data_IF_480676514993
#
_entry.id   IF_480676514993
#
_cell.length_a   1.000
_cell.length_b   1.000
_cell.length_c   1.000
_cell.angle_alpha   90.00
_cell.angle_beta   90.00
_cell.angle_gamma   90.00
#
_symmetry.space_group_name_H-M   'P 1'
#
loop_
_entity.id
_entity.type
_entity.pdbx_description
1 polymer ?
#
# COMPACT_ATOMS: atom_id res chain seq x y z
N UNK A 1 -41.38 31.08 20.11
CA UNK A 1 -41.86 30.95 18.66
C UNK A 1 -40.73 30.81 17.44
N UNK A 2 -40.97 30.54 15.93
CA UNK A 2 -40.00 29.95 14.86
C UNK A 2 -39.76 27.88 15.85
N UNK A 3 -40.60 27.26 15.04
CA UNK A 3 -41.02 27.15 13.19
C UNK A 3 -40.54 25.97 13.16
N UNK A 4 -41.10 24.86 13.03
CA UNK A 4 -41.19 23.47 12.53
C UNK A 4 -41.09 23.28 10.37
N UNK A 5 -40.37 22.75 10.31
CA UNK A 5 -40.79 21.90 9.03
C UNK A 5 -39.66 20.71 8.97
N UNK A 6 -40.94 19.58 8.94
CA UNK A 6 -40.53 18.60 8.79
C UNK A 6 -40.45 18.18 6.80
N UNK A 7 -39.82 17.61 6.72
CA UNK A 7 -40.25 17.09 4.76
C UNK A 7 -39.55 15.43 4.79
N UNK A 8 -39.88 15.24 4.36
CA UNK A 8 -39.22 13.25 4.22
C UNK A 8 -39.21 12.82 2.64
N UNK A 9 -38.48 12.68 1.88
CA UNK A 9 -38.27 11.82 0.42
C UNK A 9 -37.40 10.89 0.98
N UNK A 10 -38.47 9.75 0.43
CA UNK A 10 -37.35 7.83 0.37
C UNK A 10 -37.75 7.99 -1.03
N UNK A 11 -36.68 7.84 -1.26
CA UNK A 11 -36.62 7.21 -3.06
C UNK A 11 -35.52 5.49 -2.83
N UNK A 12 -36.44 4.47 -2.84
CA UNK A 12 -36.24 2.92 -2.91
C UNK A 12 -36.83 2.79 -4.55
N UNK A 13 -35.25 2.23 -5.30
CA UNK A 13 -35.05 2.15 -6.64
C UNK A 13 -34.57 0.19 -6.14
N UNK A 14 -35.74 -0.71 -6.48
CA UNK A 14 -35.52 -2.23 -6.03
C UNK A 14 -35.78 -2.15 -8.46
N UNK A 15 -34.55 -2.87 -8.45
CA UNK A 15 -34.42 -3.55 -9.94
C UNK A 15 -34.55 -5.39 -9.82
N UNK A 16 -35.68 -5.99 -10.35
CA UNK A 16 -35.61 -7.50 -10.33
C UNK A 16 -36.05 -7.97 -11.66
N UNK A 17 -34.87 -9.21 -11.84
CA UNK A 17 -35.11 -10.25 -12.55
C UNK A 17 -35.63 -10.15 -14.06
N UNK A 18 -34.66 -10.77 -14.95
CA UNK A 18 -34.82 -12.09 -15.16
C UNK A 18 -34.19 -12.52 -16.65
N UNK A 19 -33.10 -13.91 -16.74
CA UNK A 19 -32.45 -14.12 -17.92
C UNK A 19 -32.06 -15.42 -17.43
N UNK A 20 -32.57 -16.91 -18.03
CA UNK A 20 -32.16 -18.05 -17.66
C UNK A 20 -31.98 -18.67 -18.79
N UNK A 21 -30.85 -19.73 -18.27
CA UNK A 21 -30.55 -20.63 -19.61
C UNK A 21 -29.40 -20.60 -20.70
N UNK A 22 -28.57 -21.42 -20.68
CA UNK A 22 -28.12 -22.35 -21.71
C UNK A 22 -26.58 -22.71 -21.52
N UNK A 23 -26.33 -24.03 -20.32
CA UNK A 23 -26.00 -25.49 -21.60
C UNK A 23 -24.35 -25.12 -21.91
N UNK A 24 -23.94 -26.38 -20.81
CA UNK A 24 -22.37 -27.01 -21.74
C UNK A 24 -21.51 -26.64 -23.14
N UNK A 25 -20.35 -25.88 -23.04
CA UNK A 25 -19.84 -26.66 -23.44
C UNK A 25 -18.10 -26.34 -22.71
N UNK A 26 -17.69 -27.42 -22.34
CA UNK A 26 -16.23 -27.70 -22.16
C UNK A 26 -15.24 -27.89 -23.51
N UNK A 27 -14.82 -26.17 -23.20
CA UNK A 27 -13.00 -25.88 -23.76
C UNK A 27 -12.10 -25.88 -23.07
N UNK A 28 -11.23 -26.94 -23.05
CA UNK A 28 -10.23 -26.55 -22.96
C UNK A 28 -9.04 -25.45 -23.13
N UNK A 29 -9.64 -24.66 -21.95
CA UNK A 29 -8.66 -23.61 -22.01
C UNK A 29 -7.62 -24.24 -21.59
N UNK A 30 -6.40 -24.49 -22.32
CA UNK A 30 -5.00 -24.96 -22.40
C UNK A 30 -4.30 -23.84 -21.26
N UNK A 31 -3.57 -24.91 -20.51
CA UNK A 31 -2.95 -23.22 -18.97
C UNK A 31 -1.87 -22.72 -19.78
N UNK A 32 -2.29 -21.50 -20.38
CA UNK A 32 -1.62 -19.89 -20.41
C UNK A 32 -0.36 -20.13 -19.25
N UNK A 33 0.90 -20.33 -19.52
CA UNK A 33 1.44 -20.54 -18.61
C UNK A 33 1.95 -19.24 -17.88
N UNK A 34 1.92 -19.51 -16.73
CA UNK A 34 2.04 -18.20 -15.47
C UNK A 34 2.84 -17.31 -16.20
N UNK A 35 3.05 -16.24 -16.43
CA UNK A 35 4.01 -15.31 -16.67
C UNK A 35 5.17 -15.27 -15.52
N UNK A 36 6.38 -15.46 -15.44
CA UNK A 36 7.10 -15.35 -14.23
C UNK A 36 6.68 -14.04 -13.95
N UNK A 37 6.09 -14.26 -12.19
CA UNK A 37 6.12 -13.37 -11.53
C UNK A 37 7.29 -12.33 -11.26
N UNK A 38 7.24 -11.47 -11.52
CA UNK A 38 8.07 -10.27 -11.51
C UNK A 38 8.90 -10.62 -9.83
N UNK A 39 10.20 -10.52 -9.95
CA UNK A 39 10.84 -11.01 -8.62
C UNK A 39 11.00 -9.58 -7.52
N UNK A 40 10.19 -9.59 -6.27
CA UNK A 40 10.37 -8.48 -5.45
C UNK A 40 11.76 -7.82 -5.57
N UNK A 41 12.34 -7.18 -5.74
CA UNK A 41 13.70 -6.53 -5.11
C UNK A 41 14.06 -7.25 -3.83
N UNK A 42 15.32 -7.60 -3.52
CA UNK A 42 16.01 -7.69 -2.05
C UNK A 42 15.87 -7.01 -1.04
N UNK A 43 15.55 -6.63 -0.42
CA UNK A 43 15.35 -5.46 1.06
C UNK A 43 15.34 -6.45 2.58
N UNK A 44 15.96 -5.28 3.32
CA UNK A 44 15.56 -5.53 4.62
C UNK A 44 14.88 -4.55 5.88
N UNK A 45 14.32 -5.01 6.50
CA UNK A 45 13.37 -4.66 7.24
C UNK A 45 14.61 -4.05 8.68
N UNK A 46 15.10 -3.18 8.96
CA UNK A 46 16.26 -2.95 9.66
C UNK A 46 15.54 -2.35 10.98
N UNK A 47 14.23 -1.50 11.08
CA UNK A 47 13.47 -0.81 12.21
C UNK A 47 11.86 -0.97 11.96
N UNK A 48 11.51 -1.28 12.88
CA UNK A 48 9.59 -1.67 12.54
C UNK A 48 9.31 -1.35 14.18
N UNK A 49 8.75 0.24 14.29
CA UNK A 49 8.18 0.20 15.56
C UNK A 49 6.81 -0.84 15.56
N UNK A 50 6.30 -1.20 16.63
CA UNK A 50 5.22 -2.41 17.04
C UNK A 50 3.92 -1.87 18.00
N UNK A 51 4.31 -0.73 18.28
CA UNK A 51 3.57 -0.27 19.57
C UNK A 51 3.23 1.08 19.65
N UNK A 52 1.68 2.00 19.57
CA UNK A 52 1.39 3.41 19.26
C UNK A 52 0.88 3.12 18.16
N UNK A 53 -0.03 4.28 17.90
CA UNK A 53 -1.07 4.75 16.86
C UNK A 53 -0.59 5.04 15.57
N UNK A 54 0.91 5.85 15.47
CA UNK A 54 1.53 6.43 14.57
C UNK A 54 3.37 5.21 14.77
N UNK A 55 3.82 4.68 13.29
CA UNK A 55 4.64 3.48 13.64
C UNK A 55 5.39 4.20 12.40
N UNK A 56 6.82 3.62 12.72
CA UNK A 56 7.83 3.97 11.69
C UNK A 56 8.69 2.49 11.27
N UNK A 57 9.05 2.44 9.78
CA UNK A 57 9.32 1.43 9.16
C UNK A 57 10.44 1.91 8.58
N UNK A 58 11.66 1.44 8.93
CA UNK A 58 12.99 1.78 8.02
C UNK A 58 13.58 0.30 7.43
N UNK A 59 13.23 0.17 6.17
CA UNK A 59 13.60 -0.58 5.41
C UNK A 59 14.92 -0.23 4.26
N UNK A 60 16.05 -1.20 4.20
CA UNK A 60 17.12 -1.06 3.46
C UNK A 60 17.31 -1.76 1.91
N UNK A 61 17.68 -1.15 1.14
CA UNK A 61 18.09 -1.61 -0.58
C UNK A 61 19.23 -1.56 -0.83
N UNK A 62 19.74 -2.15 -1.71
CA UNK A 62 20.77 -2.21 -2.32
C UNK A 62 20.91 -1.14 -3.89
N UNK A 63 19.58 -0.81 -4.34
CA UNK A 63 19.04 -0.46 -5.74
C UNK A 63 18.22 0.59 -5.98
N UNK A 64 18.04 1.15 -6.74
CA UNK A 64 16.56 2.05 -7.13
C UNK A 64 15.71 1.52 -8.05
N UNK A 65 15.84 0.36 -8.26
CA UNK A 65 15.14 -0.50 -9.17
C UNK A 65 14.34 -1.11 -8.16
N UNK A 66 12.77 -0.86 -8.46
CA UNK A 66 11.28 -1.59 -8.09
C UNK A 66 11.49 -0.94 -6.51
N UNK A 67 11.62 0.45 -6.34
CA UNK A 67 11.09 0.42 -4.68
C UNK A 67 9.74 0.38 -4.70
N UNK A 68 8.80 0.53 -5.25
CA UNK A 68 7.36 0.79 -5.24
C UNK A 68 7.09 -0.81 -4.89
N UNK A 69 7.87 -2.41 -5.33
CA UNK A 69 7.67 -3.50 -5.35
C UNK A 69 7.95 -4.19 -3.97
N UNK A 70 9.15 -3.02 -3.67
CA UNK A 70 9.40 -3.26 -1.64
C UNK A 70 8.15 -2.54 -1.24
N UNK A 71 8.34 -1.59 -1.48
CA UNK A 71 6.90 -0.84 -0.48
C UNK A 71 6.50 -1.95 -0.38
N UNK A 72 5.25 -2.39 -1.81
CA UNK A 72 4.08 -3.07 -1.41
C UNK A 72 4.81 -4.39 -1.09
N UNK A 73 5.18 -5.19 -0.83
CA UNK A 73 6.41 -6.33 -0.18
C UNK A 73 5.89 -6.29 1.33
N UNK A 74 6.53 -4.90 1.69
CA UNK A 74 6.68 -4.29 3.31
C UNK A 74 5.29 -4.07 3.53
N UNK A 75 4.24 -3.10 3.22
CA UNK A 75 2.70 -3.15 3.92
C UNK A 75 2.06 -4.26 3.45
N UNK A 76 2.36 -5.41 2.76
CA UNK A 76 1.52 -7.01 2.69
C UNK A 76 2.00 -7.73 4.08
N UNK A 77 2.75 -6.72 5.01
CA UNK A 77 3.17 -7.83 6.36
C UNK A 77 2.64 -6.85 7.39
N UNK A 78 2.21 -5.68 7.18
CA UNK A 78 1.70 -4.74 7.86
C UNK A 78 0.69 -4.94 8.69
N UNK A 79 -0.35 -5.72 8.93
CA UNK A 79 -1.66 -5.90 9.14
C UNK A 79 -2.56 -5.42 10.82
N UNK A 80 -1.37 -4.81 11.09
CA UNK A 80 -1.87 -4.08 12.87
C UNK A 80 -2.69 -3.13 12.72
N UNK A 81 -3.63 -2.50 13.31
CA UNK A 81 -4.11 -1.38 13.14
C UNK A 81 -3.17 -0.02 13.88
N UNK A 82 -2.77 0.70 12.47
CA UNK A 82 -2.31 2.25 12.86
C UNK A 82 -1.69 2.72 11.61
N UNK A 83 -1.64 3.78 11.66
CA UNK A 83 -0.37 4.82 10.75
C UNK A 83 0.58 4.21 10.37
N UNK A 84 1.38 3.50 9.21
CA UNK A 84 2.66 3.27 9.23
C UNK A 84 3.28 4.69 8.16
N UNK A 85 4.42 5.31 8.44
CA UNK A 85 5.21 5.69 7.70
C UNK A 85 6.53 4.67 7.51
N UNK A 86 6.66 4.81 5.85
CA UNK A 86 7.82 3.70 5.42
C UNK A 86 8.86 4.71 4.98
N UNK A 87 10.24 4.10 5.19
CA UNK A 87 11.14 4.86 5.04
C UNK A 87 12.35 3.93 4.20
N UNK A 88 11.96 4.34 2.77
CA UNK A 88 13.46 3.37 2.08
C UNK A 88 14.48 4.11 1.58
N UNK A 89 15.44 2.79 2.51
CA UNK A 89 16.66 3.28 2.35
C UNK A 89 17.83 2.77 1.35
N UNK A 90 18.96 3.63 0.88
CA UNK A 90 19.85 2.79 0.45
C UNK A 90 20.74 2.21 1.89
N UNK A 91 21.12 1.30 1.84
CA UNK A 91 21.89 0.39 2.42
C UNK A 91 23.30 0.17 2.40
N UNK A 92 24.35 1.10 1.14
CA UNK A 92 25.45 1.89 1.29
C UNK A 92 25.65 2.95 0.94
N UNK A 93 25.02 3.66 1.68
CA UNK A 93 24.94 5.15 1.30
C UNK A 93 24.29 5.77 2.66
N UNK A 94 24.77 6.84 3.71
CA UNK A 94 23.93 7.31 4.62
C UNK A 94 25.15 7.61 5.76
N UNK A 95 26.06 8.80 5.66
CA UNK A 95 26.45 9.44 7.42
C UNK A 95 25.52 10.19 7.90
N UNK A 96 25.67 10.00 9.09
CA UNK A 96 24.20 11.03 9.61
C UNK A 96 24.20 12.51 9.62
N UNK A 97 25.14 12.78 7.98
CA UNK A 97 25.06 14.06 7.64
C UNK A 97 24.33 13.96 6.09
N UNK A 98 24.53 12.44 5.95
CA UNK A 98 24.00 12.87 4.29
C UNK A 98 22.40 11.56 4.32
N UNK A 99 21.18 12.21 4.16
CA UNK A 99 20.25 11.68 3.74
C UNK A 99 19.78 10.50 2.97
N UNK A 100 19.85 9.55 3.47
CA UNK A 100 19.80 8.38 2.29
C UNK A 100 18.78 7.75 1.63
N UNK A 101 17.41 8.56 2.18
CA UNK A 101 16.41 8.44 1.93
C UNK A 101 15.95 7.87 0.05
N UNK A 102 15.55 7.07 -0.44
CA UNK A 102 15.56 6.73 -1.54
C UNK A 102 14.12 6.94 -2.02
N UNK A 103 13.03 6.53 -0.93
CA UNK A 103 11.53 6.83 -1.35
C UNK A 103 10.90 6.72 0.40
N UNK A 104 9.55 7.31 0.28
CA UNK A 104 9.10 7.43 1.71
C UNK A 104 7.74 6.69 0.80
N UNK A 105 6.73 6.32 2.07
CA UNK A 105 5.38 5.30 1.68
C UNK A 105 4.81 6.03 2.75
N UNK A 106 3.36 5.67 2.60
CA UNK A 106 2.39 5.73 3.91
C UNK A 106 1.68 4.95 4.13
N UNK A 107 1.11 4.45 5.21
CA UNK A 107 0.17 2.96 5.04
C UNK A 107 -1.26 3.19 6.07
N UNK A 108 -2.19 2.93 5.90
CA UNK A 108 -3.34 3.20 7.23
C UNK A 108 -3.90 2.16 7.05
N UNK A 109 -4.09 1.80 8.23
CA UNK A 109 -4.35 -0.44 8.62
C UNK A 109 -5.64 0.64 9.79
N UNK A 110 -6.75 0.25 8.77
CA UNK A 110 -8.40 0.41 9.84
C UNK A 110 -8.53 2.35 10.11
N UNK A 111 -9.63 2.50 11.13
CA UNK A 111 -9.68 3.54 11.19
C UNK A 111 -8.52 4.66 11.72
N UNK A 112 -7.54 3.83 13.17
CA UNK A 112 -6.90 4.74 13.20
C UNK A 112 -5.64 4.86 12.58
N UNK A 113 -5.54 4.27 11.53
CA UNK A 113 -3.91 4.05 10.68
C UNK A 113 -4.86 5.13 9.40
N UNK A 114 -6.25 5.56 8.98
CA UNK A 114 -6.59 6.50 8.26
C UNK A 114 -6.61 7.98 9.34
N UNK A 115 -6.72 7.71 10.05
CA UNK A 115 -6.47 9.15 11.32
C UNK A 115 -5.05 9.60 11.24
N UNK A 116 -4.40 8.60 11.59
CA UNK A 116 -3.32 9.16 11.66
C UNK A 116 -2.22 9.57 10.69
N UNK A 117 -2.55 9.15 9.57
CA UNK A 117 -1.81 9.31 7.94
C UNK A 117 -2.36 10.35 7.43
N UNK A 118 -4.12 10.30 7.68
CA UNK A 118 -4.56 10.72 6.32
C UNK A 118 -4.85 10.36 5.04
N UNK A 119 -5.51 9.34 5.06
CA UNK A 119 -5.51 9.27 4.48
C UNK A 119 -6.76 7.85 4.14
N UNK A 120 -7.45 7.70 3.40
CA UNK A 120 -8.76 6.76 3.34
C UNK A 120 -8.20 5.44 4.10
N UNK A 121 -9.05 4.91 4.87
CA UNK A 121 -9.15 3.62 5.18
C UNK A 121 -8.22 2.40 4.41
N UNK A 122 -7.63 1.83 4.84
CA UNK A 122 -6.82 1.08 4.07
C UNK A 122 -5.70 1.59 2.68
N UNK A 123 -5.98 2.51 2.41
CA UNK A 123 -4.93 3.39 1.48
C UNK A 123 -3.63 3.46 2.27
N UNK A 124 -3.12 3.76 0.93
CA UNK A 124 -1.17 3.86 0.61
C UNK A 124 -0.86 5.04 -0.15
N UNK A 125 -0.06 5.72 0.39
CA UNK A 125 0.76 6.62 -0.44
C UNK A 125 2.31 6.28 -0.82
N UNK A 126 2.93 6.41 -1.79
CA UNK A 126 4.46 6.09 -2.05
C UNK A 126 5.24 6.85 -2.84
N UNK A 127 5.97 8.36 -2.82
CA UNK A 127 6.45 8.68 -3.50
C UNK A 127 8.44 8.48 -3.27
N UNK A 128 8.88 8.62 -4.64
CA UNK A 128 10.40 8.12 -4.64
C UNK A 128 10.66 9.85 -4.84
N UNK A 129 12.45 9.79 -4.07
CA UNK A 129 13.03 11.05 -3.47
C UNK A 129 13.72 11.33 -5.04
N UNK A 130 13.89 11.89 -5.98
CA UNK A 130 14.21 12.82 -7.50
C UNK A 130 15.90 13.12 -7.18
N UNK A 131 16.40 12.64 -7.71
CA UNK A 131 18.01 12.79 -7.46
C UNK A 131 19.17 12.05 -6.67
N UNK A 132 18.53 11.07 -6.13
CA UNK A 132 18.81 9.95 -5.27
C UNK A 132 19.56 9.00 -5.71
N UNK A 133 20.88 8.27 -5.35
CA UNK A 133 21.46 7.22 -6.08
C UNK A 133 21.68 6.40 -4.74
N UNK A 134 22.08 4.94 -4.75
CA UNK A 134 22.19 4.20 -4.23
C UNK A 134 23.74 3.46 -4.78
N UNK A 135 24.91 3.91 -4.05
CA UNK A 135 26.06 3.26 -4.61
C UNK A 135 26.29 1.71 -4.83
N UNK A 136 26.74 1.38 -5.16
CA UNK A 136 27.56 0.00 -5.61
C UNK A 136 27.87 -0.42 -4.20
N UNK A 137 27.77 -1.70 -3.42
CA UNK A 137 28.54 -1.83 -2.25
C UNK A 137 29.84 -2.72 -2.87
N UNK A 138 30.91 -1.60 -2.91
CA UNK A 138 32.15 -2.02 -3.23
C UNK A 138 32.51 -3.00 -2.44
#
# INVERSE_FOLDING_TARGET
>A
MRNRHIAAAITITALALTGCTSTDTSDDAKPTKKAPAAKTPAYKIVEQETSGNTRQVVVEVDSLTGLKDVFTAVTKKLTAEAGYFIDINCSSGGTASVDNRLANGKLARGNMGAAATGLDEDGSEFSTNAGRTCPDKG
#
